data_IF_296081334575
#
_entry.id   IF_296081334575
#
_cell.length_a   1.000
_cell.length_b   1.000
_cell.length_c   1.000
_cell.angle_alpha   90.00
_cell.angle_beta   90.00
_cell.angle_gamma   90.00
#
_symmetry.space_group_name_H-M   'P 1'
#
loop_
_entity.id
_entity.type
_entity.pdbx_description
1 polymer ?
#
# COMPACT_ATOMS: atom_id res chain seq x y z
N UNK A 1 -20.47 -46.15 -22.89
CA UNK A 1 -19.98 -44.61 -22.84
C UNK A 1 -20.12 -43.64 -21.78
N UNK A 2 -21.49 -43.87 -20.82
CA UNK A 2 -21.64 -43.09 -19.60
C UNK A 2 -21.03 -43.32 -18.41
N UNK A 3 -19.64 -44.37 -18.35
CA UNK A 3 -19.22 -44.14 -16.68
C UNK A 3 -18.01 -43.30 -16.54
N UNK A 4 -17.48 -43.23 -17.59
CA UNK A 4 -16.16 -42.75 -17.48
C UNK A 4 -16.38 -40.44 -17.49
N UNK A 5 -17.42 -40.39 -17.67
CA UNK A 5 -17.94 -38.97 -18.21
C UNK A 5 -17.97 -38.51 -16.69
N UNK A 6 -19.31 -39.46 -15.61
CA UNK A 6 -19.06 -39.25 -14.88
C UNK A 6 -18.23 -39.23 -13.58
N UNK A 7 -17.27 -39.96 -13.77
CA UNK A 7 -16.01 -39.87 -13.15
C UNK A 7 -14.83 -38.31 -13.46
N UNK A 8 -14.99 -38.28 -14.76
CA UNK A 8 -14.36 -37.26 -14.64
C UNK A 8 -14.82 -36.01 -14.43
N UNK A 9 -16.45 -35.45 -14.33
CA UNK A 9 -16.83 -34.45 -13.67
C UNK A 9 -16.90 -35.04 -12.20
N UNK A 10 -17.50 -35.70 -11.80
CA UNK A 10 -16.86 -35.26 -10.36
C UNK A 10 -15.38 -35.29 -9.63
N UNK A 11 -14.83 -35.98 -10.64
CA UNK A 11 -13.11 -35.48 -10.24
C UNK A 11 -12.49 -33.49 -10.71
N UNK A 12 -13.36 -33.59 -11.45
CA UNK A 12 -13.09 -31.52 -11.86
C UNK A 12 -14.21 -30.53 -10.44
N UNK A 13 -15.37 -31.15 -10.25
CA UNK A 13 -15.86 -30.58 -8.73
C UNK A 13 -14.80 -30.67 -7.83
N UNK A 14 -14.63 -31.75 -7.16
CA UNK A 14 -13.60 -31.79 -6.01
C UNK A 14 -12.34 -30.96 -6.21
N UNK A 15 -11.86 -30.67 -7.38
CA UNK A 15 -10.72 -30.02 -7.61
C UNK A 15 -11.22 -28.84 -7.34
N UNK A 16 -12.46 -28.18 -8.21
CA UNK A 16 -12.79 -27.34 -7.83
C UNK A 16 -13.20 -26.34 -6.68
N UNK A 17 -13.94 -27.52 -5.94
CA UNK A 17 -14.29 -27.29 -4.79
C UNK A 17 -12.67 -26.74 -3.36
N UNK A 18 -11.87 -27.90 -3.59
CA UNK A 18 -10.51 -27.37 -3.02
C UNK A 18 -9.96 -26.07 -3.04
N UNK A 19 -9.71 -25.80 -4.49
CA UNK A 19 -9.13 -24.83 -4.98
C UNK A 19 -10.31 -23.27 -4.68
N UNK A 20 -11.41 -23.65 -4.26
CA UNK A 20 -12.21 -22.63 -3.87
C UNK A 20 -12.24 -22.23 -1.85
N UNK A 21 -12.04 -23.40 -0.99
CA UNK A 21 -11.86 -23.61 0.13
C UNK A 21 -10.09 -23.36 0.27
N UNK A 22 -9.42 -23.43 -0.61
CA UNK A 22 -7.82 -22.86 -0.20
C UNK A 22 -7.75 -20.96 -0.75
N UNK A 23 -8.56 -20.54 -1.51
CA UNK A 23 -8.50 -19.07 -1.90
C UNK A 23 -9.48 -18.32 -0.58
N UNK A 24 -10.43 -19.21 -0.45
CA UNK A 24 -11.38 -18.66 1.25
C UNK A 24 -10.68 -18.44 2.30
N UNK A 25 -9.55 -19.54 2.52
CA UNK A 25 -8.51 -19.43 3.73
C UNK A 25 -8.03 -19.01 3.54
N UNK A 26 -6.88 -18.65 2.02
CA UNK A 26 -5.90 -17.48 2.01
C UNK A 26 -6.42 -15.82 2.11
N UNK A 27 -7.54 -15.75 1.46
CA UNK A 27 -8.48 -14.38 1.76
C UNK A 27 -8.76 -14.11 3.59
N UNK A 28 -9.29 -15.18 4.38
CA UNK A 28 -9.36 -14.78 5.86
C UNK A 28 -7.75 -14.77 6.88
N UNK A 29 -6.98 -15.37 6.04
CA UNK A 29 -5.53 -15.57 6.62
C UNK A 29 -5.30 -13.90 6.35
N UNK A 30 -5.62 -13.42 5.34
CA UNK A 30 -5.17 -11.59 4.24
C UNK A 30 -5.83 -10.77 5.20
N UNK A 31 -6.76 -11.25 5.48
CA UNK A 31 -7.69 -9.81 5.69
C UNK A 31 -8.07 -10.15 6.98
N UNK A 32 -7.67 -10.65 7.63
CA UNK A 32 -8.63 -10.70 9.61
C UNK A 32 -9.77 -11.44 9.92
N UNK A 33 -10.34 -11.43 8.27
CA UNK A 33 -11.88 -12.08 8.40
C UNK A 33 -12.07 -13.27 8.57
N UNK A 34 -13.59 -13.62 9.49
CA UNK A 34 -13.96 -15.03 9.63
C UNK A 34 -13.76 -15.79 7.98
N UNK A 35 -13.68 -17.13 8.23
CA UNK A 35 -13.92 -18.10 7.22
C UNK A 35 -15.48 -17.92 6.49
N UNK A 36 -16.34 -17.28 7.06
CA UNK A 36 -17.49 -17.39 6.83
C UNK A 36 -18.06 -16.45 5.92
N UNK A 37 -17.26 -15.02 6.47
CA UNK A 37 -17.78 -13.93 5.48
C UNK A 37 -16.20 -13.76 4.82
N UNK A 38 -14.96 -14.37 4.47
CA UNK A 38 -14.24 -14.82 3.27
C UNK A 38 -14.92 -15.38 2.26
N UNK A 39 -15.84 -16.70 2.50
CA UNK A 39 -16.53 -17.58 1.66
C UNK A 39 -17.70 -17.00 0.78
N UNK A 40 -18.36 -15.72 1.73
CA UNK A 40 -19.25 -15.14 1.08
C UNK A 40 -19.14 -13.79 0.22
N UNK A 41 -18.26 -13.34 0.24
CA UNK A 41 -17.66 -12.12 -0.29
C UNK A 41 -17.85 -10.85 0.47
N UNK A 42 -18.20 -10.83 1.59
CA UNK A 42 -18.46 -9.94 2.54
C UNK A 42 -17.61 -10.04 3.66
N UNK A 43 -16.48 -9.19 3.11
CA UNK A 43 -15.01 -8.92 3.89
C UNK A 43 -15.56 -7.35 4.11
N UNK A 44 -16.07 -7.10 5.90
CA UNK A 44 -16.48 -6.07 6.04
C UNK A 44 -14.82 -4.97 6.08
N UNK A 45 -14.70 -3.64 5.53
CA UNK A 45 -14.10 -2.40 5.52
C UNK A 45 -14.36 -1.39 5.89
N UNK A 46 -13.10 -1.08 6.81
CA UNK A 46 -13.53 -0.20 8.00
C UNK A 46 -12.88 1.20 7.26
N UNK A 47 -13.13 2.32 6.83
CA UNK A 47 -12.83 3.59 6.60
C UNK A 47 -13.15 4.88 7.92
N UNK A 48 -12.38 5.24 7.85
CA UNK A 48 -10.75 5.96 7.58
C UNK A 48 -9.46 4.42 7.73
N UNK A 49 -8.86 4.20 7.00
CA UNK A 49 -7.97 3.13 7.71
C UNK A 49 -7.03 4.02 8.42
N UNK A 50 -6.30 3.97 10.02
CA UNK A 50 -5.34 4.58 10.52
C UNK A 50 -4.33 4.32 9.92
N UNK A 51 -3.25 5.64 9.62
CA UNK A 51 -1.76 5.03 9.69
C UNK A 51 -1.35 4.53 10.49
N UNK A 52 -0.54 3.41 10.99
CA UNK A 52 -0.11 2.42 12.10
C UNK A 52 1.58 2.43 11.54
N UNK A 53 2.05 3.32 10.66
CA UNK A 53 3.49 2.90 10.61
C UNK A 53 4.49 3.89 11.52
N UNK A 54 3.49 5.03 12.14
CA UNK A 54 3.82 5.61 13.45
C UNK A 54 4.20 4.33 14.44
N UNK A 55 4.23 3.05 14.64
CA UNK A 55 4.72 2.03 15.51
C UNK A 55 5.61 1.60 15.26
N UNK A 56 6.11 1.88 13.66
CA UNK A 56 7.81 1.04 13.42
C UNK A 56 8.77 1.57 14.15
N UNK A 57 8.22 3.46 14.62
CA UNK A 57 9.80 3.67 15.51
C UNK A 57 10.03 3.60 16.81
N UNK A 58 8.14 2.81 17.14
CA UNK A 58 8.73 2.66 18.83
C UNK A 58 9.54 1.63 18.96
N UNK A 59 9.81 1.65 20.35
CA UNK A 59 10.89 0.56 20.54
C UNK A 59 10.13 -0.81 21.33
N UNK A 60 9.04 -0.48 21.51
CA UNK A 60 8.27 -1.80 22.37
C UNK A 60 8.18 -2.98 21.64
N UNK A 61 8.29 -3.37 20.30
CA UNK A 61 8.69 -4.79 19.62
C UNK A 61 10.26 -4.72 19.83
N UNK A 62 10.99 -4.33 20.35
CA UNK A 62 12.47 -4.53 20.74
C UNK A 62 12.83 -5.12 18.85
N UNK A 63 13.10 -4.19 17.88
CA UNK A 63 12.96 -4.45 16.71
C UNK A 63 12.33 -5.44 15.77
N UNK A 64 11.42 -6.30 16.42
CA UNK A 64 10.82 -7.71 15.69
C UNK A 64 9.70 -6.86 14.60
N UNK A 65 9.79 -7.58 13.85
CA UNK A 65 8.92 -7.17 12.86
C UNK A 65 7.17 -7.11 12.85
N UNK A 66 6.44 -5.94 12.78
CA UNK A 66 5.36 -6.08 13.17
C UNK A 66 4.29 -6.00 12.21
N UNK A 67 3.04 -6.43 12.16
CA UNK A 67 1.89 -6.30 10.82
C UNK A 67 0.87 -5.32 11.42
N UNK A 68 1.63 -4.39 10.86
CA UNK A 68 0.67 -2.76 10.22
C UNK A 68 -0.75 -3.55 10.15
N UNK A 69 -1.11 -3.90 8.86
CA UNK A 69 -2.20 -4.41 8.55
C UNK A 69 -2.94 -4.59 9.34
N UNK A 70 -2.54 -5.56 10.25
CA UNK A 70 -3.48 -6.21 11.45
C UNK A 70 -3.93 -5.02 12.02
N UNK A 71 -2.90 -4.18 12.66
CA UNK A 71 -2.74 -2.96 13.77
C UNK A 71 -3.90 -2.16 13.47
N UNK A 72 -4.30 -1.75 11.76
CA UNK A 72 -4.75 -1.00 11.08
C UNK A 72 -6.07 -1.40 11.03
N UNK A 73 -6.16 -2.27 10.86
CA UNK A 73 -7.67 -3.13 10.44
C UNK A 73 -8.04 -3.23 11.90
N UNK A 74 -7.80 -3.36 12.89
CA UNK A 74 -7.97 -3.70 14.65
C UNK A 74 -8.34 -2.53 15.20
N UNK A 75 -7.57 -1.25 14.76
CA UNK A 75 -8.01 -0.04 15.57
C UNK A 75 -9.38 0.60 14.32
N UNK A 76 -9.25 0.30 13.13
CA UNK A 76 -10.37 0.26 12.52
C UNK A 76 -11.51 -0.23 12.75
N UNK A 77 -11.37 -1.31 13.02
CA UNK A 77 -13.08 -1.77 13.60
C UNK A 77 -13.43 -1.61 14.86
N UNK A 78 -12.31 -1.58 16.06
CA UNK A 78 -12.70 -0.85 17.85
C UNK A 78 -13.10 0.67 17.14
N UNK A 79 -12.71 1.44 16.32
CA UNK A 79 -13.53 2.70 15.71
C UNK A 79 -14.86 2.82 15.32
N UNK A 80 -14.74 1.90 14.70
CA UNK A 80 -16.23 2.14 13.68
C UNK A 80 -17.39 0.36 14.75
N UNK A 81 -17.02 -0.08 16.01
CA UNK A 81 -17.21 -0.61 16.90
C UNK A 81 -18.11 -2.43 16.22
N UNK A 82 -16.98 -2.64 15.58
CA UNK A 82 -17.42 -4.07 14.55
C UNK A 82 -16.52 -5.30 15.50
N UNK A 83 -17.72 -5.63 16.45
CA UNK A 83 -17.36 -6.63 17.48
C UNK A 83 -16.45 -7.44 16.62
N UNK A 84 -17.40 -8.21 15.49
CA UNK A 84 -17.14 -9.40 14.96
C UNK A 84 -15.36 -9.11 14.46
N UNK A 85 -15.26 -8.11 13.49
CA UNK A 85 -13.69 -7.83 12.81
C UNK A 85 -12.41 -7.50 13.66
N UNK A 86 -12.93 -6.84 15.22
CA UNK A 86 -12.41 -7.15 16.55
C UNK A 86 -11.79 -8.57 17.00
N UNK A 87 -12.85 -9.17 17.11
CA UNK A 87 -12.63 -10.41 17.74
C UNK A 87 -12.10 -11.03 16.94
N UNK A 88 -11.99 -11.31 15.38
CA UNK A 88 -11.52 -12.13 14.74
C UNK A 88 -9.94 -11.75 14.44
N UNK A 89 -9.66 -10.23 14.44
CA UNK A 89 -8.32 -10.01 14.19
C UNK A 89 -7.42 -9.80 15.44
N UNK A 90 -8.23 -9.76 16.74
CA UNK A 90 -7.55 -9.59 17.87
C UNK A 90 -6.78 -10.65 18.35
N UNK A 91 -8.00 -12.07 17.78
CA UNK A 91 -7.24 -13.37 18.45
C UNK A 91 -6.23 -13.40 17.60
N UNK A 92 -5.47 -13.43 16.21
CA UNK A 92 -4.52 -13.51 15.31
C UNK A 92 -3.06 -12.44 16.24
N UNK A 93 -3.86 -11.42 16.40
CA UNK A 93 -2.70 -10.40 17.06
C UNK A 93 -2.26 -11.43 18.23
N UNK A 94 -2.78 -11.68 18.99
CA UNK A 94 -2.99 -12.36 20.74
C UNK A 94 -2.19 -13.49 20.32
N UNK A 95 -2.61 -14.61 18.86
CA UNK A 95 -1.65 -15.96 19.23
C UNK A 95 -0.74 -15.88 18.39
N UNK A 96 -0.50 -14.82 17.45
CA UNK A 96 0.80 -15.30 16.18
C UNK A 96 1.62 -13.47 16.02
N UNK A 97 0.94 -12.39 16.80
CA UNK A 97 1.89 -11.07 16.22
C UNK A 97 2.55 -10.69 17.52
N UNK A 98 2.52 -11.15 18.77
CA UNK A 98 2.79 -10.69 20.13
C UNK A 98 3.94 -9.25 19.69
N UNK A 99 4.64 -9.30 18.71
CA UNK A 99 5.37 -7.55 18.38
C UNK A 99 4.64 -6.39 18.03
N UNK A 100 3.21 -6.76 17.44
CA UNK A 100 2.03 -5.81 17.04
C UNK A 100 1.69 -5.76 18.18
N UNK A 101 1.14 -6.75 19.16
CA UNK A 101 0.45 -6.28 20.13
C UNK A 101 0.91 -5.39 21.32
N UNK A 102 2.63 -6.06 21.24
CA UNK A 102 3.49 -4.64 22.22
C UNK A 102 3.50 -3.13 21.86
N UNK A 103 3.36 -3.22 20.28
CA UNK A 103 3.45 -2.03 19.82
C UNK A 103 2.03 -1.78 20.24
N UNK A 104 0.99 -1.91 19.79
CA UNK A 104 -0.19 -0.92 20.34
C UNK A 104 -0.42 -0.57 21.80
N UNK A 105 -0.26 -1.34 21.92
CA UNK A 105 -0.39 -1.42 24.01
C UNK A 105 0.86 -0.28 24.67
N UNK A 106 2.02 -0.35 23.53
CA UNK A 106 3.26 0.78 23.98
C UNK A 106 2.74 2.32 23.58
N UNK A 107 2.34 2.39 22.27
CA UNK A 107 2.11 3.47 21.86
C UNK A 107 1.12 4.28 22.56
N UNK A 108 0.30 3.36 23.62
CA UNK A 108 -0.64 3.95 24.41
C UNK A 108 0.34 4.12 25.79
N UNK A 109 0.19 3.05 26.57
CA UNK A 109 0.92 3.41 27.98
C UNK A 109 2.27 3.58 28.20
N UNK A 110 3.30 3.34 27.05
CA UNK A 110 4.49 3.90 26.99
C UNK A 110 4.87 5.61 27.33
N UNK A 111 3.78 6.24 27.08
CA UNK A 111 4.00 7.87 27.36
C UNK A 111 3.90 8.22 28.26
N UNK A 112 4.21 9.03 28.79
CA UNK A 112 4.24 9.91 30.35
C UNK A 112 2.72 10.22 30.71
N UNK A 113 2.09 10.95 29.73
CA UNK A 113 0.51 11.59 29.87
C UNK A 113 -0.16 10.33 30.30
N UNK A 114 -0.25 9.04 29.61
CA UNK A 114 -1.00 7.85 29.81
C UNK A 114 -1.04 7.28 31.09
N UNK A 115 0.33 7.65 32.19
CA UNK A 115 0.49 7.10 33.30
C UNK A 115 -0.71 7.10 34.72
N UNK A 116 -1.23 8.08 34.69
CA UNK A 116 -2.72 7.85 35.69
C UNK A 116 -3.60 6.74 34.91
N UNK A 117 -3.70 6.64 33.61
CA UNK A 117 -4.61 5.74 32.81
C UNK A 117 -4.40 4.29 33.07
N UNK A 118 -2.86 4.27 33.26
CA UNK A 118 -2.29 2.89 33.61
C UNK A 118 -2.09 2.40 34.57
N UNK A 119 -2.49 3.47 35.68
CA UNK A 119 -2.97 3.07 37.20
C UNK A 119 -4.05 3.12 37.76
N UNK A 120 -4.81 3.11 36.49
CA UNK A 120 -6.25 3.15 36.75
C UNK A 120 -6.35 1.43 37.15
N UNK A 121 -8.07 1.75 37.97
CA UNK A 121 -8.58 -0.03 38.50
C UNK A 121 -9.67 -0.10 37.19
N UNK A 122 -9.68 0.65 36.40
CA UNK A 122 -10.52 0.16 35.24
C UNK A 122 -9.27 -0.09 34.00
N UNK A 123 -8.11 -0.04 33.81
CA UNK A 123 -7.38 -1.52 33.39
C UNK A 123 -7.27 -2.38 33.75
N UNK A 124 -6.97 -3.36 33.14
CA UNK A 124 -6.35 -4.95 33.97
C UNK A 124 -5.38 -5.16 34.64
N UNK A 125 -5.20 -5.89 35.64
CA UNK A 125 -3.86 -6.44 35.93
C UNK A 125 -2.64 -6.29 35.39
N UNK A 126 -3.16 -6.98 34.27
CA UNK A 126 -1.58 -7.45 33.28
C UNK A 126 -1.16 -5.72 32.71
N UNK A 127 -2.25 -4.99 32.12
CA UNK A 127 -1.63 -3.49 31.64
C UNK A 127 -1.02 -2.96 32.27
N UNK A 128 -1.71 -2.84 34.30
CA UNK A 128 -1.13 -2.05 34.91
C UNK A 128 0.45 -2.66 35.51
N UNK A 129 0.82 -3.75 35.51
CA UNK A 129 2.00 -4.75 35.51
C UNK A 129 3.12 -4.07 34.16
N UNK A 130 2.46 -4.29 33.13
CA UNK A 130 3.36 -4.45 31.88
C UNK A 130 3.70 -2.72 31.33
N UNK A 131 2.59 -1.70 31.97
CA UNK A 131 2.99 -0.19 31.75
C UNK A 131 4.29 0.00 32.18
N UNK A 132 4.82 -0.19 33.06
CA UNK A 132 6.02 0.59 33.71
C UNK A 132 7.26 -0.04 33.07
N UNK A 133 7.37 -1.34 32.04
CA UNK A 133 8.21 -1.73 31.22
C UNK A 133 8.21 -0.58 30.08
N UNK A 134 7.03 -0.64 29.54
CA UNK A 134 6.41 0.02 28.20
C UNK A 134 7.13 1.54 28.20
N UNK A 135 6.81 2.06 30.21
CA UNK A 135 7.74 4.06 29.66
C UNK A 135 8.75 3.55 30.11
N UNK A 136 9.60 2.49 30.75
CA UNK A 136 10.90 2.47 30.65
C UNK A 136 11.70 2.15 28.82
N UNK A 137 10.90 1.46 28.36
CA UNK A 137 11.75 1.20 27.10
C UNK A 137 11.77 2.72 26.34
N UNK A 138 10.51 3.47 26.43
CA UNK A 138 10.35 5.13 26.01
C UNK A 138 11.34 5.93 26.03
N UNK A 139 12.08 5.99 27.05
CA UNK A 139 12.91 6.68 27.70
C UNK A 139 14.32 6.00 27.33
N UNK A 140 14.47 4.80 27.31
CA UNK A 140 16.09 4.53 26.66
C UNK A 140 15.81 3.40 25.02
N UNK A 141 15.12 3.83 24.60
CA UNK A 141 15.01 3.44 23.29
C UNK A 141 14.68 1.51 23.11
N UNK A 142 15.07 1.26 24.07
CA UNK A 142 14.74 -0.13 24.56
C UNK A 142 13.80 -0.86 24.52
N UNK A 143 13.17 -1.70 24.06
CA UNK A 143 12.09 -2.31 24.21
C UNK A 143 12.05 -3.80 24.82
N UNK A 144 13.34 -4.83 24.81
CA UNK A 144 13.95 -5.67 25.23
C UNK A 144 13.07 -6.20 25.91
N UNK A 145 12.87 -5.62 27.49
CA UNK A 145 12.10 -6.02 28.46
C UNK A 145 10.65 -5.88 28.64
N UNK A 146 9.95 -5.17 27.60
CA UNK A 146 8.66 -4.81 27.48
C UNK A 146 8.54 -5.76 26.47
N UNK A 147 9.11 -6.06 25.55
CA UNK A 147 8.74 -7.13 24.42
C UNK A 147 8.70 -8.92 25.37
N UNK A 148 9.64 -9.01 25.98
CA UNK A 148 9.55 -10.01 26.38
C UNK A 148 8.90 -10.89 27.18
N UNK A 149 8.59 -9.18 28.09
CA UNK A 149 7.06 -9.32 29.20
C UNK A 149 5.61 -10.18 28.57
N UNK A 150 5.56 -9.44 27.06
CA UNK A 150 4.36 -9.59 26.13
C UNK A 150 4.46 -10.95 25.41
N UNK A 151 5.93 -11.49 25.32
CA UNK A 151 6.13 -12.73 24.64
C UNK A 151 5.59 -14.08 25.85
N UNK A 152 6.11 -13.46 27.23
CA UNK A 152 5.86 -14.58 27.87
C UNK A 152 4.04 -14.75 29.21
N UNK A 153 3.29 -13.70 28.48
CA UNK A 153 1.95 -13.41 28.86
C UNK A 153 1.41 -14.87 28.45
N UNK A 154 0.26 -15.41 28.93
CA UNK A 154 -0.61 -15.60 28.35
C UNK A 154 -1.62 -15.75 27.20
N UNK A 155 -2.28 -16.75 26.60
CA UNK A 155 -3.24 -15.93 25.48
C UNK A 155 -4.12 -14.97 26.57
N UNK A 156 -4.93 -15.29 27.78
CA UNK A 156 -5.42 -14.38 28.15
C UNK A 156 -4.92 -13.34 28.88
N UNK A 157 -3.85 -12.91 29.35
CA UNK A 157 -3.16 -12.22 29.40
C UNK A 157 -3.31 -10.98 28.21
N UNK A 158 -2.16 -11.42 27.57
CA UNK A 158 -2.57 -10.64 26.40
C UNK A 158 -3.82 -10.20 25.99
N UNK A 159 -4.65 -11.08 25.49
CA UNK A 159 -6.09 -10.56 25.29
C UNK A 159 -6.51 -9.25 26.26
N UNK A 160 -6.23 -9.22 27.46
CA UNK A 160 -6.18 -8.13 28.47
C UNK A 160 -5.72 -6.83 28.15
N UNK A 161 -4.09 -7.47 27.55
CA UNK A 161 -3.45 -6.03 27.38
C UNK A 161 -4.02 -5.27 26.18
N UNK A 162 -4.58 -6.02 24.97
CA UNK A 162 -4.74 -5.68 23.90
C UNK A 162 -6.03 -4.96 24.00
N UNK A 163 -7.34 -5.22 25.35
CA UNK A 163 -8.49 -4.72 25.09
C UNK A 163 -8.47 -3.69 25.51
N UNK A 164 -7.98 -3.49 26.73
CA UNK A 164 -7.52 -2.16 27.15
C UNK A 164 -6.41 -1.16 26.09
N UNK A 165 -5.74 -1.93 25.31
CA UNK A 165 -5.19 -0.71 24.76
C UNK A 165 -6.55 -0.11 23.58
N UNK A 166 -7.11 -1.79 23.15
CA UNK A 166 -8.42 -0.99 22.02
C UNK A 166 -9.14 0.30 22.68
N UNK A 167 -9.57 -0.02 23.73
CA UNK A 167 -10.64 0.67 24.64
C UNK A 167 -9.99 2.37 24.97
N UNK A 168 -8.42 2.09 25.02
CA UNK A 168 -7.56 3.87 24.94
C UNK A 168 -8.01 4.37 23.40
N UNK A 169 -7.48 3.33 22.84
CA UNK A 169 -7.72 3.54 21.27
C UNK A 169 -9.40 4.48 20.54
N UNK A 170 -9.93 3.69 21.11
CA UNK A 170 -11.39 3.97 21.01
C UNK A 170 -11.52 5.38 21.65
N UNK A 171 -11.28 5.60 22.62
CA UNK A 171 -11.38 6.99 23.91
C UNK A 171 -10.36 7.85 23.01
N UNK A 172 -9.51 7.82 22.58
CA UNK A 172 -8.15 8.33 21.86
C UNK A 172 -8.43 8.54 20.29
N UNK A 173 -9.56 9.82 20.33
CA UNK A 173 -10.34 10.00 18.62
C UNK A 173 -8.78 10.77 18.40
N UNK A 174 -8.15 11.09 18.81
CA UNK A 174 -6.43 11.98 18.62
C UNK A 174 -6.12 11.71 17.24
N UNK A 175 -6.08 12.57 15.98
CA UNK A 175 -5.78 12.53 14.95
C UNK A 175 -4.16 11.83 14.86
N UNK A 176 -3.79 11.18 13.90
CA UNK A 176 -2.55 10.76 13.52
C UNK A 176 -1.27 11.65 13.40
N UNK A 177 -1.74 12.73 13.39
CA UNK A 177 -0.64 14.21 13.51
C UNK A 177 -0.76 14.43 14.67
N UNK A 178 -1.03 14.61 15.72
CA UNK A 178 -1.40 14.38 17.11
C UNK A 178 -0.24 13.44 17.97
N UNK A 179 -0.37 12.14 17.38
CA UNK A 179 0.20 11.26 17.85
C UNK A 179 1.50 11.21 17.11
N UNK A 180 1.75 11.91 15.47
CA UNK A 180 3.10 11.93 15.03
C UNK A 180 3.69 13.17 15.46
N UNK A 181 3.34 14.09 16.11
CA UNK A 181 4.11 15.48 16.42
C UNK A 181 4.42 14.99 18.04
N UNK A 182 3.77 14.22 18.65
CA UNK A 182 4.72 13.72 20.07
C UNK A 182 5.98 12.78 19.75
N UNK A 183 5.64 12.42 19.04
CA UNK A 183 6.69 11.35 19.07
C UNK A 183 7.90 12.16 18.25
N UNK A 184 7.82 12.86 17.28
CA UNK A 184 8.96 14.10 16.85
C UNK A 184 9.53 14.86 18.34
N UNK A 185 8.60 14.97 19.41
CA UNK A 185 9.22 15.74 20.44
C UNK A 185 9.89 14.74 21.59
N UNK A 186 9.63 13.57 21.34
CA UNK A 186 10.04 12.50 22.29
C UNK A 186 11.53 11.95 21.37
N UNK A 187 12.06 11.59 20.22
CA UNK A 187 13.00 11.36 19.50
C UNK A 187 13.80 12.63 18.92
N UNK A 188 14.78 13.05 19.42
CA UNK A 188 15.69 13.87 19.26
C UNK A 188 16.14 13.21 17.42
N UNK A 189 16.67 14.13 16.62
CA UNK A 189 16.93 13.40 15.25
C UNK A 189 18.35 13.33 14.75
N UNK A 190 18.89 12.18 13.73
CA UNK A 190 19.52 11.87 12.74
C UNK A 190 21.00 11.67 13.24
N UNK A 191 21.39 10.70 11.72
CA UNK A 191 22.56 10.10 11.59
C UNK A 191 23.51 11.17 10.57
N UNK A 192 24.74 11.26 10.46
CA UNK A 192 26.11 12.06 10.34
C UNK A 192 25.94 12.21 8.98
N UNK A 193 26.52 13.03 8.41
CA UNK A 193 26.83 13.10 6.45
C UNK A 193 28.21 12.79 6.37
N UNK A 194 28.26 11.96 5.60
CA UNK A 194 29.12 11.19 4.00
C UNK A 194 29.86 12.61 3.82
N UNK A 195 31.05 12.83 3.46
CA UNK A 195 31.86 13.51 2.72
C UNK A 195 32.46 12.92 1.64
N UNK A 196 32.77 13.63 0.51
CA UNK A 196 32.70 12.55 -1.16
C UNK A 196 34.51 12.20 -1.19
N UNK A 197 34.27 11.35 -2.65
CA UNK A 197 35.60 11.29 -3.27
C UNK A 197 35.63 10.24 -4.59
N UNK A 198 36.51 9.98 -5.59
CA UNK A 198 35.76 10.74 -6.99
C UNK A 198 36.02 9.38 -7.74
N UNK A 199 35.29 10.40 -9.13
CA UNK A 199 35.37 9.62 -10.27
C UNK A 199 36.82 9.15 -10.59
N UNK A 200 36.47 7.77 -11.49
CA UNK A 200 37.28 7.03 -12.85
C UNK A 200 36.74 5.79 -13.50
N UNK A 201 37.08 5.95 -14.40
CA UNK A 201 36.08 5.16 -16.44
C UNK A 201 36.81 3.83 -16.20
N UNK A 202 36.26 3.30 -16.67
CA UNK A 202 35.90 1.74 -17.43
C UNK A 202 36.03 0.20 -17.12
N UNK A 203 34.97 0.11 -17.42
CA UNK A 203 34.98 -2.09 -17.15
C UNK A 203 35.05 -2.46 -16.38
N UNK A 204 35.20 -2.21 -15.41
CA UNK A 204 34.42 -2.99 -14.32
C UNK A 204 33.64 -2.47 -13.59
N UNK A 205 32.29 -3.80 -12.77
CA UNK A 205 31.58 -3.92 -12.38
C UNK A 205 31.44 -3.00 -10.92
N UNK A 206 31.07 -1.63 -11.01
CA UNK A 206 31.29 -0.77 -9.85
C UNK A 206 31.23 -1.10 -8.80
N UNK A 207 30.81 -2.17 -8.44
CA UNK A 207 30.27 -3.39 -6.66
C UNK A 207 31.33 -4.22 -6.48
N UNK A 208 32.68 -4.40 -7.41
CA UNK A 208 33.32 -5.41 -7.49
C UNK A 208 34.50 -4.90 -6.33
N UNK A 209 34.90 -3.81 -6.17
CA UNK A 209 36.03 -3.19 -5.55
C UNK A 209 35.48 -3.43 -4.14
N UNK A 210 34.26 -2.82 -4.09
CA UNK A 210 33.65 -3.04 -2.71
C UNK A 210 33.55 -4.51 -1.84
N UNK A 211 33.03 -5.34 -3.17
CA UNK A 211 33.14 -7.01 -2.74
C UNK A 211 34.34 -7.50 -2.29
N UNK A 212 35.73 -6.66 -2.93
CA UNK A 212 36.96 -7.71 -2.73
C UNK A 212 37.82 -6.65 -1.60
N UNK A 213 37.23 -5.47 -1.34
CA UNK A 213 37.54 -4.95 0.47
C UNK A 213 36.89 -5.07 1.32
N UNK A 214 35.62 -6.58 0.84
CA UNK A 214 35.29 -7.17 2.58
C UNK A 214 34.03 -6.16 2.92
N UNK A 215 33.48 -5.71 2.04
CA UNK A 215 31.92 -4.63 2.23
C UNK A 215 31.14 -5.45 1.63
N UNK A 216 30.14 -6.09 2.34
CA UNK A 216 28.45 -6.32 1.87
C UNK A 216 28.01 -5.94 1.03
N UNK A 217 28.09 -5.70 -0.30
CA UNK A 217 26.70 -4.55 -0.86
C UNK A 217 25.91 -5.76 -1.28
N UNK A 218 24.86 -4.75 -1.26
CA UNK A 218 23.51 -5.68 -1.70
C UNK A 218 22.60 -4.85 -2.52
N UNK A 219 22.26 -5.17 -3.64
CA UNK A 219 21.28 -4.73 -4.36
C UNK A 219 20.42 -4.38 -4.04
N UNK A 220 19.64 -3.56 -4.75
CA UNK A 220 18.01 -3.39 -4.78
C UNK A 220 17.17 -5.30 -4.94
N UNK A 221 17.45 -5.55 -5.65
CA UNK A 221 17.53 -7.00 -5.65
C UNK A 221 17.52 -8.00 -4.51
N UNK A 222 18.58 -7.86 -4.06
CA UNK A 222 19.21 -8.52 -2.71
C UNK A 222 18.51 -7.92 -1.53
N UNK A 223 18.01 -7.04 -1.21
CA UNK A 223 17.38 -6.73 -0.21
C UNK A 223 15.64 -7.48 -0.29
N UNK A 224 15.51 -8.29 0.84
CA UNK A 224 14.31 -8.61 0.72
C UNK A 224 13.49 -7.09 1.16
N UNK A 225 13.24 -6.53 0.65
CA UNK A 225 12.61 -5.48 0.75
C UNK A 225 11.07 -5.28 1.15
N UNK A 226 10.60 -5.17 2.73
CA UNK A 226 9.39 -5.48 3.29
C UNK A 226 8.55 -4.37 3.03
N UNK A 227 7.18 -4.87 2.79
CA UNK A 227 6.36 -4.41 1.65
C UNK A 227 5.64 -2.93 2.62
N UNK A 228 6.73 -1.98 3.25
CA UNK A 228 5.66 -0.98 3.42
C UNK A 228 6.72 0.19 2.53
N UNK A 229 7.27 0.04 2.04
CA UNK A 229 7.29 1.44 1.00
C UNK A 229 6.18 1.07 -0.15
N UNK A 230 5.23 2.10 -0.07
CA UNK A 230 4.38 1.87 -1.49
C UNK A 230 5.13 2.02 -2.40
N UNK A 231 5.47 1.03 -3.39
CA UNK A 231 6.23 1.20 -4.43
C UNK A 231 5.94 2.28 -5.73
N UNK A 232 4.82 2.93 -5.30
CA UNK A 232 4.21 3.98 -6.22
C UNK A 232 5.41 5.14 -6.60
N UNK A 233 5.60 5.66 -4.76
CA UNK A 233 6.61 7.01 -4.01
C UNK A 233 7.81 6.57 -4.40
N UNK A 234 8.60 5.40 -4.69
CA UNK A 234 10.07 4.99 -5.36
C UNK A 234 9.51 4.75 -6.75
N UNK A 235 9.36 4.70 -7.41
CA UNK A 235 8.98 4.68 -8.48
C UNK A 235 8.90 6.12 -9.75
N UNK A 236 9.13 6.58 -10.39
CA UNK A 236 9.46 7.27 -11.48
C UNK A 236 7.80 7.57 -11.34
N UNK A 237 7.34 8.82 -11.18
CA UNK A 237 6.19 9.51 -10.96
C UNK A 237 5.74 10.47 -12.28
N UNK A 238 4.52 10.07 -12.28
CA UNK A 238 3.83 10.99 -13.61
C UNK A 238 2.44 11.69 -12.96
N UNK A 239 2.46 12.51 -13.17
CA UNK A 239 0.96 13.37 -13.34
C UNK A 239 0.24 13.68 -14.32
N UNK A 240 -0.95 13.54 -14.42
CA UNK A 240 -2.32 13.01 -16.00
C UNK A 240 -2.49 14.66 -15.63
N UNK A 241 -2.62 14.71 -16.92
CA UNK A 241 -3.62 15.83 -17.66
C UNK A 241 -4.90 15.61 -18.86
N UNK A 242 -6.14 15.84 -18.34
CA UNK A 242 -6.81 15.39 -19.31
C UNK A 242 -7.46 15.97 -20.53
N UNK A 243 -7.18 15.76 -21.48
CA UNK A 243 -7.58 16.21 -22.78
C UNK A 243 -8.79 15.15 -23.48
N UNK A 244 -8.84 15.98 -24.92
CA UNK A 244 -9.66 15.49 -25.73
C UNK A 244 -8.90 14.86 -26.77
N UNK A 245 -9.18 14.13 -28.03
CA UNK A 245 -8.81 13.67 -29.64
C UNK A 245 -9.73 13.38 -30.31
N UNK A 246 -9.19 12.71 -31.36
CA UNK A 246 -9.74 12.10 -32.55
C UNK A 246 -9.58 10.84 -32.89
N UNK A 247 -10.82 9.73 -32.14
CA UNK A 247 -10.38 8.00 -32.46
C UNK A 247 -9.96 8.13 -33.76
N UNK A 248 -9.76 6.83 -34.29
CA UNK A 248 -9.16 6.18 -35.84
C UNK A 248 -11.12 5.92 -36.26
N UNK A 249 -11.94 5.84 -35.89
CA UNK A 249 -13.30 6.07 -36.24
C UNK A 249 -13.75 7.72 -37.04
N UNK A 250 -13.04 8.83 -36.13
CA UNK A 250 -13.61 10.13 -36.62
C UNK A 250 -14.10 10.87 -35.36
N UNK A 251 -14.61 9.83 -34.49
CA UNK A 251 -15.46 10.06 -33.54
C UNK A 251 -13.91 11.15 -32.02
N UNK A 252 -15.14 12.31 -31.20
CA UNK A 252 -14.16 12.42 -30.22
C UNK A 252 -14.02 11.23 -28.94
N UNK A 253 -12.59 11.18 -28.70
CA UNK A 253 -11.96 10.06 -27.80
C UNK A 253 -11.64 11.00 -26.33
N UNK A 254 -11.49 10.65 -25.25
CA UNK A 254 -10.87 11.22 -24.19
C UNK A 254 -9.75 11.28 -23.97
N UNK A 255 -8.33 11.92 -23.63
CA UNK A 255 -6.81 11.24 -23.91
C UNK A 255 -6.92 11.66 -22.41
N UNK A 256 -5.57 11.30 -21.48
CA UNK A 256 -4.79 11.48 -20.51
C UNK A 256 -3.64 12.02 -21.15
N UNK A 257 -2.92 13.17 -21.15
CA UNK A 257 -1.46 13.47 -21.21
C UNK A 257 -0.87 13.14 -19.83
N UNK A 258 0.58 12.50 -20.01
CA UNK A 258 1.32 11.95 -18.63
C UNK A 258 2.49 13.20 -18.66
N UNK A 259 3.31 14.03 -17.75
CA UNK A 259 3.69 14.57 -17.76
C UNK A 259 4.66 14.17 -16.55
N UNK A 260 5.83 14.42 -16.25
CA UNK A 260 6.62 13.53 -15.83
C UNK A 260 6.96 14.57 -14.08
N UNK A 261 6.60 13.86 -13.35
CA UNK A 261 6.48 14.72 -11.98
C UNK A 261 7.93 14.68 -11.25
N UNK A 262 8.44 13.72 -11.32
CA UNK A 262 10.01 13.15 -10.79
C UNK A 262 11.33 13.53 -12.44
N UNK A 263 12.09 13.79 -11.60
CA UNK A 263 13.51 13.70 -12.82
C UNK A 263 13.97 12.48 -13.52
N UNK A 264 13.15 11.41 -12.65
CA UNK A 264 13.59 10.57 -13.23
C UNK A 264 12.35 9.74 -14.20
N UNK A 265 10.93 10.15 -13.91
CA UNK A 265 9.97 10.19 -15.33
C UNK A 265 10.70 10.77 -16.39
N UNK A 266 10.60 10.00 -17.32
CA UNK A 266 10.32 10.42 -18.81
C UNK A 266 10.21 9.09 -19.47
N UNK A 267 10.51 9.29 -21.27
CA UNK A 267 10.39 8.32 -21.74
C UNK A 267 11.50 7.39 -22.13
N UNK A 268 12.50 7.07 -21.04
CA UNK A 268 13.42 5.77 -21.22
C UNK A 268 12.53 5.00 -19.93
N UNK A 269 11.87 5.55 -18.92
CA UNK A 269 11.06 5.13 -18.14
C UNK A 269 9.99 4.63 -18.61
N UNK A 270 9.08 5.02 -19.46
CA UNK A 270 8.08 4.62 -20.01
C UNK A 270 8.40 3.50 -20.88
N UNK A 271 9.52 3.70 -22.02
CA UNK A 271 10.08 2.38 -22.39
C UNK A 271 10.11 1.39 -21.32
N UNK A 272 11.33 1.34 -20.81
CA UNK A 272 11.01 -0.10 -19.52
C UNK A 272 9.97 -0.56 -19.24
N UNK A 273 8.83 0.25 -18.82
CA UNK A 273 7.99 -0.25 -18.02
C UNK A 273 6.73 -0.67 -18.82
N UNK A 274 6.33 0.05 -19.68
CA UNK A 274 5.23 -0.07 -20.75
C UNK A 274 5.26 -1.16 -21.74
N UNK A 275 6.57 -0.81 -22.07
CA UNK A 275 6.41 -1.88 -23.40
C UNK A 275 5.95 -1.08 -24.57
N UNK A 276 5.28 0.31 -24.34
CA UNK A 276 4.19 0.90 -25.35
C UNK A 276 5.64 1.30 -26.33
N UNK A 277 4.64 1.80 -27.80
CA UNK A 277 5.20 2.28 -28.93
C UNK A 277 5.94 3.92 -28.90
N UNK A 278 6.54 4.31 -29.80
CA UNK A 278 6.35 5.85 -29.68
C UNK A 278 5.37 6.05 -31.02
N UNK A 279 4.92 6.96 -30.59
CA UNK A 279 3.80 7.54 -30.99
C UNK A 279 3.87 8.79 -32.08
N UNK A 280 3.79 8.84 -33.22
CA UNK A 280 3.64 9.82 -34.36
C UNK A 280 2.88 11.15 -34.26
N UNK A 281 1.53 11.04 -34.00
CA UNK A 281 0.02 11.07 -33.73
C UNK A 281 -0.36 11.10 -35.07
N UNK A 282 0.20 10.09 -36.28
CA UNK A 282 -0.18 9.99 -37.53
C UNK A 282 -1.21 8.88 -37.31
N UNK A 283 -1.55 7.95 -36.32
CA UNK A 283 -2.49 6.53 -36.34
C UNK A 283 -2.53 6.68 -34.88
N UNK A 284 -3.61 5.87 -34.88
CA UNK A 284 -4.40 5.75 -33.18
C UNK A 284 -3.33 4.49 -32.94
N UNK A 285 -2.71 4.60 -31.50
CA UNK A 285 -1.66 3.42 -31.24
C UNK A 285 -2.73 2.15 -30.89
N UNK A 286 -2.25 1.16 -31.01
CA UNK A 286 -3.22 -0.39 -30.40
C UNK A 286 -3.41 0.12 -29.52
N UNK A 287 -5.13 -0.77 -29.37
CA UNK A 287 -5.70 -1.03 -27.73
C UNK A 287 -4.80 -1.83 -27.25
N UNK A 288 -4.91 -1.72 -25.77
CA UNK A 288 -4.44 -2.42 -25.11
C UNK A 288 -5.54 -2.99 -23.83
N UNK A 289 -5.75 -3.77 -23.43
CA UNK A 289 -6.99 -4.21 -22.63
C UNK A 289 -6.56 -4.71 -21.37
N UNK A 290 -5.58 -4.94 -21.26
CA UNK A 290 -4.89 -4.80 -20.07
C UNK A 290 -4.22 -3.23 -19.32
N UNK A 291 -4.12 -2.72 -19.64
CA UNK A 291 -4.11 -0.92 -19.34
C UNK A 291 -5.84 -0.14 -19.15
N UNK A 292 -5.59 -0.19 -17.91
CA UNK A 292 -7.39 0.55 -17.44
C UNK A 292 -6.80 1.83 -16.83
N UNK A 293 -7.91 2.88 -17.49
CA UNK A 293 -8.23 4.15 -16.51
C UNK A 293 -8.77 3.37 -15.61
N UNK A 294 -8.68 3.98 -14.19
CA UNK A 294 -9.67 3.34 -12.66
C UNK A 294 -10.24 4.70 -12.34
N UNK A 295 -12.37 5.01 -12.86
CA UNK A 295 -12.42 5.91 -12.57
C UNK A 295 -14.17 5.43 -11.20
N UNK A 296 -14.19 6.39 -10.54
CA UNK A 296 -15.35 6.26 -9.55
C UNK A 296 -16.67 6.65 -9.71
N UNK A 297 -17.50 6.42 -10.32
CA UNK A 297 -18.98 6.69 -10.51
C UNK A 297 -19.53 7.79 -9.56
N UNK A 298 -19.20 7.23 -7.77
CA UNK A 298 -20.09 8.13 -7.52
C UNK A 298 -19.47 9.88 -7.39
N UNK A 299 -18.31 9.87 -7.89
CA UNK A 299 -17.74 11.49 -7.46
C UNK A 299 -17.76 12.00 -9.18
N UNK A 300 -17.74 11.06 -10.08
CA UNK A 300 -16.98 10.95 -11.54
C UNK A 300 -15.45 11.54 -11.67
N UNK A 301 -15.09 10.87 -10.50
CA UNK A 301 -13.27 10.93 -10.51
C UNK A 301 -12.67 10.01 -10.73
N UNK A 302 -11.16 10.31 -11.23
CA UNK A 302 -10.46 9.32 -11.59
C UNK A 302 -9.41 8.49 -10.51
N UNK A 303 -9.38 7.43 -10.03
CA UNK A 303 -8.83 6.73 -9.27
C UNK A 303 -6.65 6.71 -9.55
N UNK A 304 -6.82 6.43 -11.06
CA UNK A 304 -5.19 5.74 -11.17
C UNK A 304 -4.95 5.04 -12.67
N UNK A 305 -4.27 4.52 -12.82
CA UNK A 305 -3.79 4.38 -14.33
C UNK A 305 -2.93 3.13 -14.00
N UNK A 306 -3.05 1.84 -14.16
CA UNK A 306 -2.46 0.49 -13.88
C UNK A 306 -2.87 -0.33 -15.50
N UNK A 307 -1.85 -1.19 -15.38
CA UNK A 307 -1.70 -2.23 -16.08
C UNK A 307 -2.23 -3.63 -15.15
N UNK A 308 -2.82 -4.48 -15.91
CA UNK A 308 -3.48 -5.43 -14.86
C UNK A 308 -3.01 -6.56 -15.81
N UNK A 309 -2.22 -7.61 -14.58
CA UNK A 309 -1.71 -8.83 -14.99
C UNK A 309 -2.90 -9.89 -15.43
N UNK A 310 -1.87 -11.20 -15.89
CA UNK A 310 -3.12 -12.66 -16.33
C UNK A 310 -3.59 -13.02 -15.05
N UNK A 311 -3.10 -12.88 -13.95
CA UNK A 311 -3.90 -12.91 -12.87
C UNK A 311 -4.79 -12.28 -12.22
N UNK A 312 -5.24 -11.29 -13.19
CA UNK A 312 -6.36 -10.36 -12.64
C UNK A 312 -5.74 -9.00 -11.78
N UNK A 313 -4.82 -9.06 -10.93
CA UNK A 313 -4.37 -7.90 -10.39
C UNK A 313 -3.02 -6.43 -11.02
N UNK A 314 -3.30 -5.97 -10.25
CA UNK A 314 -2.38 -4.87 -10.55
C UNK A 314 -0.96 -5.51 -10.87
N UNK A 315 -0.18 -5.72 -11.76
CA UNK A 315 1.16 -5.60 -12.44
C UNK A 315 1.93 -4.35 -12.12
N UNK A 316 1.70 -3.17 -12.83
CA UNK A 316 2.16 -1.97 -12.73
C UNK A 316 0.75 -0.95 -12.54
N UNK A 317 1.63 0.28 -11.71
CA UNK A 317 0.71 1.49 -11.20
C UNK A 317 2.04 2.63 -12.31
N UNK A 318 1.17 3.19 -12.41
CA UNK A 318 1.54 4.25 -13.86
C UNK A 318 1.32 5.91 -13.03
N UNK A 319 0.10 5.97 -12.35
CA UNK A 319 -0.26 7.21 -11.56
C UNK A 319 -1.89 6.47 -11.14
N UNK A 320 -1.39 7.41 -9.82
CA UNK A 320 -2.42 7.29 -8.74
C UNK A 320 -2.77 8.41 -8.58
N UNK A 321 -4.15 8.81 -8.38
CA UNK A 321 -4.99 9.87 -7.85
C UNK A 321 -4.46 10.20 -5.80
N UNK A 322 -3.46 10.99 -6.06
CA UNK A 322 -3.41 11.53 -4.36
C UNK A 322 -4.43 12.24 -4.08
N UNK A 323 -5.43 12.61 -4.50
CA UNK A 323 -7.00 13.32 -3.86
C UNK A 323 -7.86 12.83 -5.08
N UNK A 324 -8.94 13.10 -5.01
CA UNK A 324 -10.16 12.89 -5.54
C UNK A 324 -10.04 13.92 -7.16
N UNK A 325 -9.79 13.33 -8.02
CA UNK A 325 -9.60 14.33 -9.52
C UNK A 325 -11.11 14.21 -10.00
N UNK A 326 -12.24 14.61 -9.43
CA UNK A 326 -13.56 15.09 -10.16
C UNK A 326 -13.04 15.77 -11.74
N UNK A 327 -13.89 14.87 -12.59
CA UNK A 327 -13.57 15.41 -14.02
C UNK A 327 -14.49 16.51 -13.97
N UNK A 328 -14.16 17.22 -15.03
CA UNK A 328 -15.69 18.43 -16.15
C UNK A 328 -16.66 17.39 -16.67
N UNK A 329 -17.60 17.38 -16.44
CA UNK A 329 -19.14 16.89 -17.07
C UNK A 329 -18.66 16.51 -18.08
N UNK A 330 -18.67 17.30 -19.44
CA UNK A 330 -18.20 16.72 -20.87
C UNK A 330 -17.59 15.86 -21.08
N UNK A 331 -15.93 15.79 -19.89
CA UNK A 331 -15.19 14.75 -20.75
C UNK A 331 -15.64 13.50 -19.78
N UNK A 332 -16.28 13.29 -18.34
CA UNK A 332 -16.66 12.45 -17.86
C UNK A 332 -18.03 11.52 -18.97
N UNK A 333 -18.59 12.61 -19.74
CA UNK A 333 -19.89 11.71 -20.68
C UNK A 333 -18.90 11.06 -21.67
N UNK A 334 -17.80 11.84 -22.35
CA UNK A 334 -17.23 10.99 -23.48
C UNK A 334 -16.54 10.28 -22.60
N UNK A 335 -16.07 9.93 -21.84
CA UNK A 335 -15.31 8.75 -20.88
C UNK A 335 -16.09 7.56 -20.77
N UNK A 336 -17.52 7.55 -20.28
CA UNK A 336 -18.47 6.68 -19.99
C UNK A 336 -19.17 6.59 -21.21
N UNK A 337 -19.49 7.29 -22.28
CA UNK A 337 -19.76 6.59 -23.55
C UNK A 337 -18.79 5.75 -24.42
N UNK A 338 -17.57 6.35 -24.69
CA UNK A 338 -16.35 5.62 -25.39
C UNK A 338 -15.66 4.34 -24.43
N UNK A 339 -15.60 4.62 -22.90
CA UNK A 339 -14.95 3.57 -22.11
C UNK A 339 -13.78 3.17 -22.59
N UNK A 340 -12.78 4.05 -23.50
CA UNK A 340 -11.41 3.74 -24.42
C UNK A 340 -11.23 5.14 -23.84
N UNK A 341 -9.73 5.14 -23.44
CA UNK A 341 -9.01 6.29 -23.44
C UNK A 341 -7.70 6.60 -23.91
N UNK A 342 -7.29 7.55 -24.51
CA UNK A 342 -5.76 7.65 -25.02
C UNK A 342 -5.19 8.07 -24.14
N UNK A 343 -3.94 7.13 -23.99
CA UNK A 343 -3.00 7.58 -23.23
C UNK A 343 -1.74 7.97 -23.69
N UNK A 344 -0.96 9.14 -23.34
CA UNK A 344 -0.01 9.03 -24.47
C UNK A 344 1.10 10.22 -23.26
N UNK A 345 2.44 9.93 -23.32
CA UNK A 345 3.46 10.90 -22.88
C UNK A 345 4.80 9.88 -23.40
N UNK A 346 6.00 10.82 -22.65
CA UNK A 346 5.83 11.83 -21.84
C UNK A 346 5.64 13.02 -22.02
N UNK A 347 4.99 14.25 -21.90
CA UNK A 347 4.88 15.70 -22.43
C UNK A 347 5.59 16.25 -21.14
N UNK A 348 6.97 17.05 -21.05
CA UNK A 348 7.25 18.24 -19.83
C UNK A 348 6.62 19.23 -19.24
N UNK A 349 5.67 20.19 -20.48
CA UNK A 349 5.14 20.93 -19.83
C UNK A 349 3.56 20.88 -21.04
N UNK A 350 2.64 20.04 -20.10
CA UNK A 350 1.47 20.14 -20.93
C UNK A 350 0.62 20.71 -21.57
N UNK A 351 0.65 21.88 -20.77
CA UNK A 351 0.08 23.29 -20.74
C UNK A 351 0.27 24.33 -22.15
N UNK A 352 1.72 23.59 -22.47
CA UNK A 352 2.53 24.87 -23.61
C UNK A 352 1.85 24.63 -25.28
N UNK A 353 1.53 25.25 -25.64
CA UNK A 353 0.62 25.14 -27.10
C UNK A 353 1.43 24.88 -27.87
N UNK A 354 1.14 23.22 -28.51
CA UNK A 354 2.12 22.69 -29.33
C UNK A 354 3.05 21.48 -28.46
N UNK A 355 3.00 21.30 -27.39
CA UNK A 355 4.03 20.78 -26.62
C UNK A 355 3.77 19.16 -27.04
N UNK A 356 1.99 18.81 -27.53
CA UNK A 356 2.27 17.33 -27.83
C UNK A 356 3.21 16.83 -29.32
N UNK A 357 2.54 17.65 -29.85
CA UNK A 357 3.39 17.77 -31.41
C UNK A 357 4.76 18.14 -31.18
N UNK A 358 5.67 18.89 -30.73
CA UNK A 358 6.81 18.24 -30.28
C UNK A 358 7.69 17.56 -30.05
N UNK A 359 6.80 16.86 -28.42
CA UNK A 359 7.08 15.59 -28.21
C UNK A 359 7.41 14.42 -29.77
N UNK A 360 5.68 14.66 -30.13
CA UNK A 360 5.91 13.50 -31.12
C UNK A 360 7.16 13.81 -32.34
N UNK A 361 7.22 15.20 -32.57
CA UNK A 361 8.18 15.25 -33.32
C UNK A 361 9.85 15.30 -33.33
N UNK A 362 9.96 15.31 -32.05
CA UNK A 362 11.48 14.74 -31.37
C UNK A 362 11.34 12.80 -30.99
N UNK A 363 10.24 12.14 -31.49
CA UNK A 363 10.50 11.10 -31.26
C UNK A 363 9.86 10.67 -29.53
N UNK A 364 9.79 11.69 -28.93
CA UNK A 364 9.54 11.69 -27.55
C UNK A 364 7.93 10.89 -26.42
N UNK A 365 7.24 10.97 -27.44
CA UNK A 365 6.26 10.10 -27.22
C UNK A 365 5.99 8.67 -27.81
N UNK A 366 5.22 8.53 -26.27
CA UNK A 366 4.56 7.05 -26.67
C UNK A 366 3.12 6.73 -25.86
N UNK A 367 2.54 6.28 -26.62
CA UNK A 367 1.09 5.93 -26.18
C UNK A 367 0.10 4.69 -26.63
N UNK A 368 -0.65 4.52 -25.56
CA UNK A 368 -1.36 3.07 -25.00
C UNK A 368 -3.28 3.69 -25.82
N UNK A 369 -4.29 3.33 -26.27
CA UNK A 369 -5.43 2.92 -25.78
C UNK A 369 -5.58 1.96 -24.65
N UNK A 370 -6.12 2.93 -23.91
CA UNK A 370 -6.52 1.94 -22.24
C UNK A 370 -8.15 1.73 -22.34
N UNK A 371 -8.38 0.79 -21.67
CA UNK A 371 -9.99 0.76 -21.02
C UNK A 371 -10.46 1.54 -20.01
N UNK A 372 -11.39 1.94 -20.00
CA UNK A 372 -11.77 2.71 -18.34
C UNK A 372 -12.64 1.36 -17.77
N UNK A 373 -12.45 1.31 -16.34
CA UNK A 373 -12.98 0.25 -15.19
C UNK A 373 -13.71 1.34 -14.34
N UNK A 374 -14.92 1.19 -14.10
CA UNK A 374 -15.51 1.79 -13.67
C UNK A 374 -16.12 1.01 -12.03
N UNK A 375 -16.34 1.69 -11.10
CA UNK A 375 -15.95 1.71 -9.41
C UNK A 375 -17.08 1.64 -9.02
#
# INVERSE_FOLDING_TARGET
MGSWDRARQKRTAVVKRQRKKSRDKARSERTGASRASAATGNVHRHEPMPDMTILEGTPYAAGQRLNLDFAARLVAACWAKCGPCQESIARKVVERHRPTLAALAGAVYGLELNEPVARSPHVSATTRSWAPLARAAAKSSDGTAAYAAVEQMTAEEAADLLEDALDHWALGGASTDEITDMIKKVMPSGPPPRTGGPQQDSDADPLDAFRQAGVDVFTLDDLDLDIDVDPYHLAPNYGVMPMQTIGADGCEMPMLLLYPETEDAGIEDLKARTGWKGWDLRRMPPMDPNWRLRARIADHALEGLVHVGPDGWDDLELWRAAESVSLRGPWWELLDRVQHVLVAGPVKDPDSPGAVEAAAAAGELMAVVARVSFS
#
